data_IF_606601908410
#
_entry.id   IF_606601908410
#
_cell.length_a   1.000
_cell.length_b   1.000
_cell.length_c   1.000
_cell.angle_alpha   90.00
_cell.angle_beta   90.00
_cell.angle_gamma   90.00
#
_symmetry.space_group_name_H-M   'P 1'
#
loop_
_entity.id
_entity.type
_entity.pdbx_description
1 polymer ?
#
# COMPACT_ATOMS: atom_id res chain seq x y z
N UNK A 1 -14.84 -5.59 5.55
CA UNK A 1 -14.85 -5.55 7.11
C UNK A 1 -13.55 -4.88 7.16
N UNK A 2 -12.48 -4.31 7.98
CA UNK A 2 -10.89 -3.90 7.73
C UNK A 2 -10.09 -4.30 7.73
N UNK A 3 -10.26 -5.56 7.82
CA UNK A 3 -9.03 -6.82 7.61
C UNK A 3 -9.09 -7.21 6.02
N UNK A 4 -10.56 -7.24 5.06
CA UNK A 4 -10.31 -7.20 3.84
C UNK A 4 -9.27 -5.89 3.44
N UNK A 5 -9.49 -4.60 3.37
CA UNK A 5 -8.83 -4.05 3.35
C UNK A 5 -6.96 -3.95 3.19
N UNK A 6 -6.81 -4.56 4.58
CA UNK A 6 -5.34 -5.17 4.74
C UNK A 6 -5.28 -6.35 3.73
N UNK A 7 -5.54 -7.37 3.72
CA UNK A 7 -5.54 -8.19 2.58
C UNK A 7 -5.64 -7.67 1.58
N UNK A 8 -6.05 -7.01 0.94
CA UNK A 8 -5.66 -6.33 -0.68
C UNK A 8 -4.36 -5.38 -0.70
N UNK A 9 -4.38 -4.63 0.37
CA UNK A 9 -3.10 -3.74 0.79
C UNK A 9 -2.13 -4.37 0.91
N UNK A 10 -1.56 -5.25 1.24
CA UNK A 10 -0.92 -6.84 0.82
C UNK A 10 -0.79 -7.29 -0.27
N UNK A 11 -1.62 -7.84 -0.85
CA UNK A 11 -1.42 -8.33 -2.34
C UNK A 11 -1.14 -6.86 -2.96
N UNK A 12 -1.86 -5.93 -3.14
CA UNK A 12 -1.42 -5.09 -3.96
C UNK A 12 0.49 -4.57 -3.93
N UNK A 13 0.73 -4.59 -2.27
CA UNK A 13 1.73 -4.56 -2.17
C UNK A 13 2.86 -5.63 -3.19
N UNK A 14 3.05 -6.46 -2.78
CA UNK A 14 3.25 -8.22 -2.95
C UNK A 14 3.65 -8.19 -4.93
N UNK A 15 2.34 -7.58 -5.24
CA UNK A 15 2.38 -7.63 -7.07
C UNK A 15 3.21 -6.34 -7.08
N UNK A 16 3.39 -5.54 -6.48
CA UNK A 16 3.94 -4.04 -6.79
C UNK A 16 5.48 -4.48 -7.44
N UNK A 17 5.70 -3.56 -8.13
CA UNK A 17 7.37 -3.44 -9.00
C UNK A 17 8.29 -3.38 -8.01
N UNK A 18 9.08 -4.64 -7.11
CA UNK A 18 10.44 -3.41 -6.29
C UNK A 18 11.22 -2.80 -6.74
N UNK A 19 11.71 -2.63 -8.36
CA UNK A 19 12.11 -2.18 -8.56
C UNK A 19 11.65 -0.18 -8.29
N UNK A 20 9.86 -0.13 -8.75
CA UNK A 20 9.66 0.98 -8.93
C UNK A 20 8.85 0.75 -7.34
N UNK A 21 8.86 0.51 -5.92
CA UNK A 21 7.73 0.69 -4.78
C UNK A 21 7.11 1.89 -5.06
N UNK A 22 6.05 1.71 -5.10
CA UNK A 22 4.32 2.16 -4.65
C UNK A 22 4.43 3.27 -3.71
N UNK A 23 4.15 4.53 -3.83
CA UNK A 23 4.15 5.36 -2.81
C UNK A 23 2.24 5.19 -2.14
N UNK A 24 2.74 5.88 -0.83
CA UNK A 24 1.42 5.93 -0.18
C UNK A 24 0.37 5.94 -0.80
N UNK A 25 0.32 7.22 -1.77
CA UNK A 25 -0.48 7.81 -2.91
C UNK A 25 -0.81 6.76 -3.83
N UNK A 26 0.14 6.27 -4.36
CA UNK A 26 -0.13 5.38 -5.38
C UNK A 26 -1.22 3.96 -5.12
N UNK A 27 -0.59 3.68 -3.72
CA UNK A 27 -1.32 2.66 -2.82
C UNK A 27 -2.92 3.16 -2.85
N UNK A 28 -2.96 4.24 -1.85
CA UNK A 28 -4.47 4.68 -1.76
C UNK A 28 -5.63 4.98 -3.43
N UNK A 29 -4.54 4.88 -4.68
CA UNK A 29 -5.11 5.13 -5.97
C UNK A 29 -5.85 4.17 -6.13
N UNK A 30 -4.92 2.78 -6.27
CA UNK A 30 -5.05 1.68 -6.52
C UNK A 30 -6.72 0.96 -6.07
N UNK A 31 -6.30 1.28 -4.42
CA UNK A 31 -7.30 0.80 -3.61
C UNK A 31 -9.08 1.72 -3.73
N UNK A 32 -8.94 3.07 -4.16
CA UNK A 32 -9.80 3.83 -4.50
C UNK A 32 -10.80 3.53 -6.27
N UNK A 33 -9.67 2.89 -7.07
CA UNK A 33 -9.74 2.42 -8.35
C UNK A 33 -10.64 1.00 -8.19
N UNK A 34 -10.17 -0.05 -7.24
CA UNK A 34 -10.99 -0.95 -6.48
C UNK A 34 -12.13 -0.58 -6.01
N UNK A 35 -12.78 0.24 -5.42
CA UNK A 35 -14.23 0.56 -5.28
C UNK A 35 -13.55 0.78 -3.61
N UNK A 36 -12.34 1.01 -3.08
CA UNK A 36 -12.60 1.26 -1.50
C UNK A 36 -11.69 2.17 -1.56
N UNK A 37 -12.16 3.67 -1.47
CA UNK A 37 -12.17 4.99 -0.98
C UNK A 37 -11.27 5.70 0.26
N UNK A 38 -9.76 4.80 0.27
CA UNK A 38 -9.13 4.51 1.57
C UNK A 38 -7.75 6.25 1.32
N UNK A 39 -8.10 7.17 2.66
CA UNK A 39 -6.82 8.34 2.49
C UNK A 39 -5.68 7.23 2.65
N UNK A 40 -4.37 8.30 1.75
CA UNK A 40 -3.36 8.08 2.47
C UNK A 40 -2.38 7.94 3.65
N UNK A 41 -3.01 8.18 4.58
CA UNK A 41 -3.13 8.42 6.13
C UNK A 41 -3.74 7.11 6.52
N UNK A 42 -4.50 6.35 5.84
CA UNK A 42 -5.07 5.21 6.34
C UNK A 42 -4.28 3.92 6.11
N UNK A 43 -3.97 4.04 4.71
CA UNK A 43 -3.01 3.33 4.05
C UNK A 43 -1.39 3.57 4.85
N UNK A 44 -1.20 4.64 5.48
CA UNK A 44 0.78 4.86 6.22
C UNK A 44 0.01 3.88 7.13
N UNK A 45 -0.83 4.17 8.30
CA UNK A 45 -1.31 3.26 9.36
C UNK A 45 -1.10 2.32 9.05
N UNK A 46 -1.54 1.69 8.00
CA UNK A 46 -1.91 0.13 7.89
C UNK A 46 -0.62 -0.59 7.52
N UNK A 47 0.42 0.19 6.29
CA UNK A 47 1.91 0.34 6.25
C UNK A 47 2.28 -0.20 7.93
N UNK A 48 2.57 1.09 8.36
CA UNK A 48 2.98 1.21 9.86
C UNK A 48 2.75 -0.60 10.49
N UNK A 49 1.23 -0.53 10.50
CA UNK A 49 0.91 -2.07 11.16
C UNK A 49 1.69 -3.36 10.58
N UNK A 50 2.00 -3.39 9.58
CA UNK A 50 2.25 -4.51 8.34
C UNK A 50 3.88 -4.30 7.95
N UNK A 51 4.47 -3.68 9.28
CA UNK A 51 6.29 -3.74 9.54
C UNK A 51 6.26 -2.80 7.53
N UNK A 52 5.55 -2.62 7.00
CA UNK A 52 5.60 -2.36 5.74
C UNK A 52 6.79 -1.19 5.49
N UNK A 53 8.38 -1.20 5.21
CA UNK A 53 8.73 0.33 4.76
C UNK A 53 8.45 1.04 3.89
N UNK A 54 8.45 2.27 3.72
CA UNK A 54 8.32 3.03 2.90
C UNK A 54 8.84 2.71 1.63
N UNK A 55 8.58 3.70 0.45
CA UNK A 55 8.31 3.11 -0.72
C UNK A 55 10.24 3.50 -1.20
N UNK A 56 10.55 4.64 -0.73
CA UNK A 56 11.96 5.06 -0.47
C UNK A 56 12.74 4.06 0.07
N UNK A 57 12.87 3.79 0.85
CA UNK A 57 13.59 2.03 1.60
C UNK A 57 13.81 1.02 0.76
N UNK A 58 12.49 1.20 -0.34
CA UNK A 58 12.37 -0.12 -1.13
C UNK A 58 12.64 -0.27 -2.24
N UNK A 59 13.26 0.75 -2.60
CA UNK A 59 14.21 0.77 -3.99
C UNK A 59 15.47 -0.44 -3.75
N UNK A 60 15.28 -1.07 -4.31
CA UNK A 60 16.75 -2.31 -4.45
C UNK A 60 17.12 -1.93 -6.01
N UNK A 61 18.28 -1.16 -5.49
CA UNK A 61 19.58 -0.81 -6.60
C UNK A 61 19.59 -1.76 -7.37
#
# INVERSE_FOLDING_TARGET
STREIKKILETVIEEENKRKPLTDDALAKILKDKGYPIARRTVAKYREQLDIPVARLRKKI
#
